data_IF_742958221930
#
_entry.id   IF_742958221930
#
_cell.length_a   1.000
_cell.length_b   1.000
_cell.length_c   1.000
_cell.angle_alpha   90.00
_cell.angle_beta   90.00
_cell.angle_gamma   90.00
#
_symmetry.space_group_name_H-M   'P 1'
#
loop_
_entity.id
_entity.type
_entity.pdbx_description
1 polymer ?
#
# COMPACT_ATOMS: atom_id res chain seq x y z
N UNK A 1 14.39 24.26 12.28
CA UNK A 1 14.58 22.52 12.52
C UNK A 1 14.92 22.00 11.02
N UNK A 2 16.78 21.82 11.25
CA UNK A 2 16.62 20.98 10.11
C UNK A 2 16.85 19.78 10.18
N UNK A 3 15.88 18.99 9.02
CA UNK A 3 15.55 17.75 8.89
C UNK A 3 17.40 16.43 8.52
N UNK A 4 17.85 16.18 9.15
CA UNK A 4 18.51 14.96 8.73
C UNK A 4 18.72 13.75 7.70
N UNK A 5 18.43 14.23 6.64
CA UNK A 5 18.48 13.54 5.67
C UNK A 5 19.71 12.25 5.73
N UNK A 6 19.13 10.71 6.37
CA UNK A 6 20.30 10.25 6.25
C UNK A 6 20.80 9.45 5.28
N UNK A 7 22.55 9.81 4.68
CA UNK A 7 22.59 9.39 3.02
C UNK A 7 23.13 7.84 3.58
N UNK A 8 23.04 6.95 4.41
CA UNK A 8 22.96 5.75 4.84
C UNK A 8 22.04 4.90 3.47
N UNK A 9 22.50 3.94 3.04
CA UNK A 9 21.44 3.00 2.31
C UNK A 9 20.54 2.52 3.51
N UNK A 10 19.57 2.34 2.79
CA UNK A 10 18.13 1.62 4.27
C UNK A 10 18.71 0.21 4.44
N UNK A 11 18.72 -0.51 5.72
CA UNK A 11 19.16 -1.73 5.83
C UNK A 11 18.05 -2.69 5.10
N UNK A 12 18.31 -3.77 4.64
CA UNK A 12 16.94 -4.87 4.41
C UNK A 12 16.01 -4.69 5.72
N UNK A 13 16.67 -4.93 6.58
CA UNK A 13 15.20 -4.47 7.71
C UNK A 13 14.47 -3.51 7.77
N UNK A 14 14.97 -2.43 7.48
CA UNK A 14 14.19 -1.08 7.02
C UNK A 14 13.19 -1.34 5.95
N UNK A 15 13.83 -1.91 4.43
CA UNK A 15 13.12 -1.80 3.65
C UNK A 15 11.84 -3.19 3.62
N UNK A 16 12.27 -4.06 4.06
CA UNK A 16 11.29 -5.58 4.78
C UNK A 16 10.65 -5.17 6.31
N UNK A 17 10.56 -4.33 7.39
CA UNK A 17 10.03 -4.09 7.96
C UNK A 17 8.16 -4.00 8.05
N UNK A 18 7.79 -4.68 8.79
CA UNK A 18 6.13 -4.96 8.71
C UNK A 18 5.30 -5.78 6.94
N UNK A 19 6.45 -5.91 6.05
CA UNK A 19 6.08 -7.02 5.03
C UNK A 19 5.65 -8.89 5.04
N UNK A 20 6.39 -8.71 6.38
CA UNK A 20 6.95 -10.04 6.68
C UNK A 20 5.27 -11.18 6.85
N UNK A 21 4.34 -10.28 7.99
CA UNK A 21 2.59 -10.62 7.73
C UNK A 21 2.14 -10.62 6.47
N UNK A 22 2.42 -9.64 5.51
CA UNK A 22 1.77 -9.38 4.44
C UNK A 22 2.20 -10.86 3.27
N UNK A 23 3.32 -11.64 3.82
CA UNK A 23 4.15 -12.39 2.22
C UNK A 23 3.19 -14.08 2.66
N UNK A 24 2.50 -13.32 4.43
CA UNK A 24 1.56 -15.23 4.77
C UNK A 24 0.19 -14.71 4.26
N UNK A 25 -0.30 -13.93 3.50
CA UNK A 25 -1.81 -13.48 3.12
C UNK A 25 -2.04 -12.32 4.35
N UNK A 26 -1.86 -11.86 5.73
CA UNK A 26 -2.37 -10.90 6.59
C UNK A 26 -2.41 -9.51 6.24
N UNK A 27 -2.92 -9.22 4.80
CA UNK A 27 -3.07 -7.80 4.77
C UNK A 27 -3.87 -6.80 5.43
N UNK A 28 -3.31 -5.97 6.35
CA UNK A 28 -4.38 -4.75 6.30
C UNK A 28 -4.60 -4.27 5.50
N UNK A 29 -5.79 -4.49 4.62
CA UNK A 29 -6.85 -3.62 3.79
C UNK A 29 -7.08 -2.12 4.09
N UNK A 30 -7.03 -1.02 3.38
CA UNK A 30 -7.66 0.32 3.97
C UNK A 30 -8.40 0.54 2.51
N UNK A 31 -9.41 0.97 2.34
CA UNK A 31 -10.03 1.45 1.78
C UNK A 31 -9.71 3.02 0.65
N UNK A 32 -8.67 2.13 -0.53
CA UNK A 32 -8.31 4.09 -0.59
C UNK A 32 -9.33 4.98 -1.74
N UNK A 33 -9.82 5.92 -0.75
CA UNK A 33 -10.63 7.24 -1.32
C UNK A 33 -9.91 8.13 -2.46
N UNK A 34 -8.86 8.18 -2.63
CA UNK A 34 -8.63 8.62 -3.92
C UNK A 34 -9.09 8.07 -5.32
N UNK A 35 -9.14 7.07 -5.11
CA UNK A 35 -9.41 6.15 -6.41
C UNK A 35 -10.62 5.24 -6.33
N UNK A 36 -11.85 6.06 -7.03
CA UNK A 36 -13.00 5.64 -6.40
C UNK A 36 -13.77 5.09 -8.00
N UNK A 37 -12.77 5.40 -8.85
CA UNK A 37 -13.62 5.60 -10.19
C UNK A 37 -12.41 4.92 -11.28
N UNK A 38 -12.62 3.51 -11.97
CA UNK A 38 -12.06 3.14 -12.88
C UNK A 38 -12.65 3.14 -14.63
N UNK A 39 -11.21 3.91 -14.83
CA UNK A 39 -11.46 4.84 -16.18
C UNK A 39 -11.37 3.24 -17.47
N UNK A 40 -10.99 2.25 -16.74
CA UNK A 40 -11.44 1.16 -18.05
C UNK A 40 -12.85 0.60 -17.96
N UNK A 41 -12.94 0.25 -16.89
CA UNK A 41 -14.45 -0.35 -16.41
C UNK A 41 -15.78 0.96 -16.72
N UNK A 42 -15.65 2.02 -16.49
CA UNK A 42 -16.43 2.96 -16.57
C UNK A 42 -17.34 3.19 -15.63
N UNK A 43 -17.17 2.69 -13.74
CA UNK A 43 -18.06 2.36 -12.88
C UNK A 43 -16.80 2.51 -11.41
N UNK A 44 -17.76 3.04 -10.73
CA UNK A 44 -17.66 3.29 -9.44
C UNK A 44 -16.92 1.89 -8.76
N UNK A 45 -15.42 1.99 -8.36
CA UNK A 45 -14.79 0.67 -7.78
C UNK A 45 -14.40 1.38 -6.87
N UNK A 46 -14.22 -0.11 -5.65
CA UNK A 46 -13.64 0.44 -4.13
C UNK A 46 -12.29 -0.14 -4.24
N UNK A 47 -11.12 0.54 -4.32
CA UNK A 47 -9.82 0.20 -4.07
C UNK A 47 -9.77 0.09 -2.70
N UNK A 48 -9.05 -1.42 -2.38
CA UNK A 48 -8.17 -1.99 -1.01
C UNK A 48 -7.01 -1.48 -0.93
N UNK A 49 -6.53 -0.93 -0.54
CA UNK A 49 -4.68 -0.95 -0.52
C UNK A 49 -4.60 -1.36 1.15
N UNK A 50 -3.23 -2.23 0.84
CA UNK A 50 -2.41 -2.82 2.09
C UNK A 50 -1.69 -1.85 2.35
N UNK A 51 -1.82 -1.20 3.79
CA UNK A 51 -1.09 -0.35 4.26
C UNK A 51 0.64 -0.86 4.93
N UNK A 52 0.53 -1.95 4.41
CA UNK A 52 2.14 -2.49 4.77
C UNK A 52 2.55 -2.88 3.83
N UNK A 53 2.28 -3.54 2.88
CA UNK A 53 3.23 -3.67 1.42
C UNK A 53 2.51 -2.96 0.09
N UNK A 54 2.02 -2.23 0.25
CA UNK A 54 1.06 -1.34 -0.92
C UNK A 54 0.47 -1.92 -1.63
N UNK A 55 -0.04 -3.42 -1.58
CA UNK A 55 -0.41 -4.08 -2.50
C UNK A 55 -2.44 -3.71 -2.76
N UNK A 56 -2.91 -3.87 -4.23
CA UNK A 56 -3.56 -3.49 -4.27
C UNK A 56 -4.71 -4.60 -4.73
N UNK A 57 -6.24 -4.32 -4.19
CA UNK A 57 -7.58 -5.21 -4.52
C UNK A 57 -8.25 -4.17 -4.95
N UNK A 58 -8.89 -4.38 -6.10
CA UNK A 58 -10.03 -4.02 -6.26
C UNK A 58 -11.72 -4.65 -6.69
N UNK A 59 -12.37 -3.74 -5.56
CA UNK A 59 -13.82 -4.73 -5.53
C UNK A 59 -14.87 -3.75 -6.61
N UNK A 60 -14.83 -4.54 -7.38
CA UNK A 60 -16.15 -3.76 -8.64
C UNK A 60 -17.72 -4.17 -7.34
N UNK A 61 -18.89 -3.06 -7.48
CA UNK A 61 -19.62 -3.24 -6.80
C UNK A 61 -21.24 -3.61 -7.99
#
# INVERSE_FOLDING_TARGET
MAEVIPFRRPSLKDKHKGKTLCRHGHHKWVVDKASQFDVKQGKLVTLFRCERCGQQKTRAL
#
